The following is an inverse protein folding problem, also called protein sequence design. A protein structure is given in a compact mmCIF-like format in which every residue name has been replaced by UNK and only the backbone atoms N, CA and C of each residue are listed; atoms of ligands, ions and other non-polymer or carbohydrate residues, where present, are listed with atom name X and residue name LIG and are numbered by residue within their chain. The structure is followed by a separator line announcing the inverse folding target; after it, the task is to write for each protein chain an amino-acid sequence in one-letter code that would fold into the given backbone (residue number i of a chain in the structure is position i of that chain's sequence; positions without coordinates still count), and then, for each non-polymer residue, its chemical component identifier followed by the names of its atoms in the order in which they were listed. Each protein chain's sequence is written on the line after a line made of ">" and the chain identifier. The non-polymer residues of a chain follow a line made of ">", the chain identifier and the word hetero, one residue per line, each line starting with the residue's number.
data_IF_252260801677
#
_entry.id   IF_252260801677
#
_cell.length_a   1.000
_cell.length_b   1.000
_cell.length_c   1.000
_cell.angle_alpha   90.00
_cell.angle_beta   90.00
_cell.angle_gamma   90.00
#
_symmetry.space_group_name_H-M   'P 1'
#
loop_
_entity.id
_entity.type
_entity.pdbx_description
1 polymer ?
#
# COMPACT_ATOMS: atom_id res chain seq x y z
N UNK A 1 -17.71 -13.94 10.06
CA UNK A 1 -17.62 -15.17 10.00
C UNK A 1 -16.69 -15.46 8.86
N UNK A 2 -15.68 -15.60 8.82
CA UNK A 2 -14.28 -15.95 8.32
C UNK A 2 -13.69 -17.11 7.67
N UNK A 3 -14.50 -16.94 6.86
CA UNK A 3 -14.26 -18.43 5.44
C UNK A 3 -12.79 -18.50 4.55
N UNK A 4 -11.68 -19.48 4.43
CA UNK A 4 -10.63 -20.05 3.94
C UNK A 4 -11.28 -20.85 2.81
N UNK A 5 -11.06 -20.53 1.77
CA UNK A 5 -11.28 -20.97 0.11
C UNK A 5 -10.14 -21.02 -1.04
N UNK A 6 -10.24 -22.48 -0.95
CA UNK A 6 -8.91 -22.81 -2.05
C UNK A 6 -9.67 -22.87 -3.51
N UNK A 7 -8.92 -22.16 -4.34
CA UNK A 7 -9.24 -21.92 -5.80
C UNK A 7 -8.52 -23.11 -6.65
N UNK A 8 -9.23 -24.22 -6.88
CA UNK A 8 -8.94 -25.35 -7.56
C UNK A 8 -8.68 -24.98 -9.04
N UNK A 9 -9.78 -24.03 -9.10
CA UNK A 9 -9.73 -24.01 -11.03
C UNK A 9 -9.90 -22.15 -11.38
N UNK A 10 -8.78 -21.81 -11.85
CA UNK A 10 -8.78 -20.09 -12.22
C UNK A 10 -9.55 -19.46 -12.86
N UNK A 11 -11.00 -19.92 -13.44
CA UNK A 11 -11.95 -19.68 -14.25
C UNK A 11 -13.09 -19.27 -12.98
N UNK A 12 -13.21 -20.00 -11.35
CA UNK A 12 -13.50 -19.48 -9.75
C UNK A 12 -12.97 -18.01 -9.86
N UNK A 13 -11.89 -17.54 -10.00
CA UNK A 13 -11.68 -16.05 -9.93
C UNK A 13 -12.14 -14.79 -10.39
N UNK A 14 -12.75 -15.51 -11.64
CA UNK A 14 -13.81 -14.05 -12.49
C UNK A 14 -14.90 -14.41 -11.54
N UNK A 15 -15.65 -15.07 -11.14
CA UNK A 15 -16.79 -15.60 -10.27
C UNK A 15 -16.76 -14.65 -8.92
N UNK A 16 -15.36 -15.08 -8.24
CA UNK A 16 -15.15 -14.26 -7.37
C UNK A 16 -14.77 -12.64 -7.37
N UNK A 17 -13.98 -12.01 -8.00
CA UNK A 17 -14.29 -10.88 -8.68
C UNK A 17 -15.67 -10.05 -9.00
N UNK A 18 -16.83 -10.88 -9.75
CA UNK A 18 -17.75 -10.34 -9.64
C UNK A 18 -18.75 -10.40 -8.26
N UNK A 19 -18.64 -10.92 -7.64
CA UNK A 19 -18.94 -11.04 -6.42
C UNK A 19 -18.44 -10.28 -5.18
N UNK A 20 -17.15 -9.75 -5.71
CA UNK A 20 -16.57 -8.51 -4.84
C UNK A 20 -17.08 -7.48 -5.49
N UNK A 21 -17.54 -7.23 -6.83
CA UNK A 21 -17.91 -6.12 -7.42
C UNK A 21 -19.04 -5.57 -6.97
N UNK A 22 -20.15 -6.66 -6.73
CA UNK A 22 -21.59 -6.33 -6.05
C UNK A 22 -21.10 -6.07 -4.60
N UNK A 23 -19.89 -6.07 -3.95
CA UNK A 23 -20.14 -5.83 -2.46
C UNK A 23 -20.36 -7.41 -1.48
N UNK A 24 -20.52 -8.12 -2.13
CA UNK A 24 -20.79 -9.66 -1.47
C UNK A 24 -19.99 -10.35 -0.45
N UNK A 25 -18.49 -10.06 -1.26
CA UNK A 25 -17.83 -10.60 -0.44
C UNK A 25 -16.28 -9.83 -0.81
N UNK A 26 -15.54 -9.74 0.36
CA UNK A 26 -14.35 -9.14 0.13
C UNK A 26 -12.83 -9.94 0.28
N UNK A 27 -12.21 -9.43 -0.64
CA UNK A 27 -10.78 -10.21 -1.08
C UNK A 27 -10.14 -10.06 -0.21
N UNK A 28 -9.50 -10.58 0.57
CA UNK A 28 -8.05 -10.51 1.20
C UNK A 28 -7.34 -11.36 0.64
N UNK A 29 -5.87 -10.75 0.01
CA UNK A 29 -5.03 -11.90 -0.58
C UNK A 29 -4.06 -11.93 0.56
N UNK A 30 -4.66 -13.50 1.49
CA UNK A 30 -3.94 -14.14 2.30
C UNK A 30 -2.47 -14.30 2.27
N UNK A 31 -1.76 -13.35 1.99
CA UNK A 31 -0.43 -13.22 1.54
C UNK A 31 0.39 -12.35 1.90
N UNK A 32 1.82 -11.98 2.45
CA UNK A 32 2.05 -10.58 3.01
C UNK A 32 1.92 -9.71 1.93
N UNK A 33 1.53 -8.44 1.97
CA UNK A 33 1.28 -7.34 0.78
C UNK A 33 2.94 -7.38 0.38
N UNK A 34 3.19 -7.70 -1.39
CA UNK A 34 4.41 -7.69 -1.85
C UNK A 34 5.34 -6.57 -1.04
N UNK A 35 6.58 -7.22 -0.65
CA UNK A 35 7.07 -6.39 0.43
C UNK A 35 7.00 -4.92 0.68
N UNK A 36 5.82 -4.85 1.25
CA UNK A 36 5.55 -3.39 1.51
C UNK A 36 6.63 -2.04 1.38
N UNK A 37 6.45 -1.00 1.07
CA UNK A 37 7.50 0.12 0.79
C UNK A 37 8.23 0.08 2.66
N UNK A 38 7.41 0.19 3.70
CA UNK A 38 7.29 -0.20 5.05
C UNK A 38 8.57 -0.85 5.38
N UNK A 39 8.55 -2.07 4.91
CA UNK A 39 9.41 -3.29 5.36
C UNK A 39 11.24 -3.14 4.63
N UNK A 40 11.21 -2.23 3.51
CA UNK A 40 11.84 -1.54 2.95
C UNK A 40 12.64 -0.87 3.31
N UNK A 41 11.94 0.15 3.81
CA UNK A 41 12.35 1.42 4.68
C UNK A 41 12.66 1.11 6.04
N UNK A 42 12.23 0.34 6.79
CA UNK A 42 12.57 -0.12 7.79
C UNK A 42 13.99 -1.00 7.59
N UNK A 43 14.64 -1.47 6.78
CA UNK A 43 15.83 -2.51 6.76
C UNK A 43 16.84 -0.95 6.50
N UNK A 44 16.29 -0.03 5.51
CA UNK A 44 17.52 1.22 5.47
C UNK A 44 17.92 1.74 6.19
N UNK A 45 16.45 2.09 7.22
CA UNK A 45 16.58 3.30 8.44
C UNK A 45 17.67 2.23 9.65
N UNK A 46 17.79 0.81 9.55
CA UNK A 46 18.28 0.34 10.51
C UNK A 46 20.08 0.58 10.65
N UNK A 47 20.54 0.50 9.29
CA UNK A 47 21.54 1.19 8.87
C UNK A 47 22.44 2.68 8.91
N UNK A 48 21.25 3.37 9.58
CA UNK A 48 21.28 5.04 9.29
C UNK A 48 21.84 5.60 10.34
N UNK A 49 22.91 6.21 10.84
CA UNK A 49 23.02 7.11 11.88
C UNK A 49 22.71 8.32 12.48
N UNK A 50 21.98 8.15 11.53
CA UNK A 50 20.84 9.38 11.73
C UNK A 50 19.88 9.57 11.15
N UNK A 51 18.58 8.96 11.81
CA UNK A 51 17.37 8.31 11.05
C UNK A 51 16.47 10.33 11.50
N UNK A 52 15.50 10.74 10.40
CA UNK A 52 14.81 12.14 10.07
C UNK A 52 13.62 11.65 11.11
N UNK A 53 13.58 12.60 12.26
CA UNK A 53 12.19 12.53 12.89
C UNK A 53 11.11 12.64 11.67
N UNK A 54 9.93 12.75 12.35
CA UNK A 54 8.70 12.46 11.37
C UNK A 54 8.54 13.96 11.09
N UNK A 55 8.46 15.18 11.55
CA UNK A 55 8.60 15.71 11.88
C UNK A 55 9.20 16.95 10.40
N UNK A 56 10.63 16.36 10.40
CA UNK A 56 11.99 16.74 9.84
C UNK A 56 11.22 16.09 7.94
N UNK A 57 10.81 14.63 8.30
CA UNK A 57 10.45 14.19 7.28
C UNK A 57 9.23 15.32 6.45
N UNK A 58 7.81 15.87 7.40
CA UNK A 58 6.77 16.47 6.66
C UNK A 58 6.95 17.61 6.33
N UNK A 59 8.07 18.49 7.06
CA UNK A 59 8.57 19.89 6.50
C UNK A 59 9.38 19.82 5.09
N UNK A 60 9.75 18.52 4.50
CA UNK A 60 10.51 18.10 3.51
C UNK A 60 9.81 18.23 2.24
N UNK A 61 8.77 17.17 2.61
CA UNK A 61 7.69 16.08 1.55
C UNK A 61 6.76 17.73 1.87
N UNK A 62 6.24 18.65 2.42
CA UNK A 62 5.64 19.78 2.18
C UNK A 62 6.76 20.77 1.01
N UNK A 63 7.73 20.95 1.35
CA UNK A 63 9.28 21.96 0.30
C UNK A 63 8.71 21.43 -1.01
N UNK A 64 9.35 20.03 -1.75
CA UNK A 64 8.66 18.94 -2.72
C UNK A 64 7.40 19.10 -3.18
N UNK A 65 6.23 19.07 -2.27
CA UNK A 65 4.61 19.27 -3.44
C UNK A 65 4.70 20.67 -3.35
N UNK A 66 5.20 21.52 -2.53
CA UNK A 66 4.76 22.91 -2.78
C UNK A 66 5.80 23.60 -4.07
N UNK A 67 6.85 23.17 -4.28
CA UNK A 67 7.83 23.06 -5.19
C UNK A 67 7.17 22.51 -6.97
N UNK A 68 6.63 21.54 -6.32
CA UNK A 68 6.16 20.92 -7.84
C UNK A 68 4.59 20.83 -8.42
N UNK A 69 3.52 21.40 -7.62
CA UNK A 69 2.35 21.90 -7.71
C UNK A 69 1.94 23.19 -7.59
N UNK A 70 2.49 23.71 -6.93
CA UNK A 70 2.39 25.27 -6.09
C UNK A 70 2.75 26.52 -7.08
N UNK A 71 3.00 25.50 -8.33
CA UNK A 71 3.43 26.45 -9.95
C UNK A 71 2.40 26.82 -11.21
N UNK A 72 1.42 25.34 -10.78
CA UNK A 72 0.38 25.48 -11.61
C UNK A 72 -0.46 26.55 -10.70
N UNK A 73 -0.56 27.78 -11.11
CA UNK A 73 -1.51 28.80 -11.34
C UNK A 73 -2.17 28.56 -12.45
N UNK A 74 -3.45 28.22 -12.10
CA UNK A 74 -4.48 28.55 -13.34
C UNK A 74 -5.11 30.36 -13.22
#
# INVERSE_FOLDING_TARGET
>A
MELRIEILNPKAKKILQNLAELNLISIKESGTPKQSIKKVLSNLRKQADIAPSMDEISKEVNIVRRKRYGSKKT
#
